data_IF_648947609904
#
_entry.id   IF_648947609904
#
_cell.length_a   1.000
_cell.length_b   1.000
_cell.length_c   1.000
_cell.angle_alpha   90.00
_cell.angle_beta   90.00
_cell.angle_gamma   90.00
#
_symmetry.space_group_name_H-M   'P 1'
#
loop_
_entity.id
_entity.type
_entity.pdbx_description
1 polymer ?
#
# COMPACT_ATOMS: atom_id res chain seq x y z
N UNK A 1 35.14 -8.05 39.20
CA UNK A 1 34.86 -8.16 37.79
C UNK A 1 33.03 -8.66 37.60
N UNK A 2 32.32 -7.53 37.30
CA UNK A 2 31.08 -7.34 37.41
C UNK A 2 30.59 -8.05 36.26
N UNK A 3 29.31 -8.69 36.24
CA UNK A 3 28.49 -9.43 35.50
C UNK A 3 27.43 -8.68 35.37
N UNK A 4 27.43 -8.13 33.82
CA UNK A 4 26.61 -7.74 33.45
C UNK A 4 25.36 -8.34 33.20
N UNK A 5 24.24 -8.57 33.84
CA UNK A 5 23.26 -8.55 33.47
C UNK A 5 22.32 -8.28 32.60
N UNK A 6 22.50 -8.36 31.24
CA UNK A 6 21.83 -7.66 29.67
C UNK A 6 20.26 -8.02 30.30
N UNK A 7 19.60 -7.44 30.89
CA UNK A 7 17.93 -7.58 31.56
C UNK A 7 17.56 -7.60 30.07
N UNK A 8 17.00 -8.46 29.23
CA UNK A 8 15.65 -8.54 28.34
C UNK A 8 14.84 -7.74 28.19
N UNK A 9 14.69 -6.49 27.99
CA UNK A 9 13.15 -5.99 28.20
C UNK A 9 12.56 -6.55 27.11
N UNK A 10 11.58 -7.63 27.29
CA UNK A 10 10.67 -7.92 27.05
C UNK A 10 9.69 -6.71 26.62
N UNK A 11 9.70 -6.48 25.52
CA UNK A 11 8.51 -5.47 25.22
C UNK A 11 7.23 -6.02 24.90
N UNK A 12 6.42 -6.51 26.07
CA UNK A 12 5.03 -7.09 26.27
C UNK A 12 4.19 -6.38 25.30
N UNK A 13 3.79 -6.27 24.55
CA UNK A 13 3.10 -5.92 23.19
C UNK A 13 1.74 -4.97 23.96
N UNK A 14 1.60 -3.92 24.29
CA UNK A 14 0.68 -3.50 25.06
C UNK A 14 -0.84 -3.09 24.39
N UNK A 15 -1.57 -4.57 24.32
CA UNK A 15 -2.78 -4.24 23.76
C UNK A 15 -3.65 -3.38 24.03
N UNK A 16 -4.06 -1.91 23.44
CA UNK A 16 -5.54 -1.22 24.12
C UNK A 16 -6.26 -1.64 24.62
N UNK A 17 -6.17 -1.76 26.23
CA UNK A 17 -7.58 -1.82 26.93
C UNK A 17 -8.13 -0.74 26.64
N UNK A 18 -9.54 -1.36 26.48
CA UNK A 18 -10.71 -0.36 27.15
C UNK A 18 -10.95 -0.32 28.42
N UNK A 19 -10.92 1.16 28.90
CA UNK A 19 -11.18 1.35 30.25
C UNK A 19 -12.33 1.89 30.36
N UNK A 20 -12.34 1.32 31.46
CA UNK A 20 -14.45 2.14 31.49
C UNK A 20 -14.04 3.36 31.70
N UNK A 21 -14.70 4.33 31.00
CA UNK A 21 -14.71 6.12 31.39
C UNK A 21 -15.83 6.91 31.76
N UNK A 22 -16.46 6.23 32.89
CA UNK A 22 -17.30 7.81 33.79
C UNK A 22 -17.48 9.03 33.35
N UNK A 23 -18.26 9.58 32.52
CA UNK A 23 -18.00 11.41 32.23
C UNK A 23 -19.38 11.90 33.33
N UNK A 24 -18.57 12.42 34.23
CA UNK A 24 -19.81 13.19 34.57
C UNK A 24 -20.56 14.54 33.57
N UNK A 25 -21.63 14.73 33.81
CA UNK A 25 -22.29 15.24 32.23
C UNK A 25 -23.42 16.73 33.57
N UNK A 26 -23.41 17.65 33.31
CA UNK A 26 -24.09 18.47 33.54
C UNK A 26 -25.14 18.11 33.19
N UNK A 27 -26.57 18.50 34.01
CA UNK A 27 -28.31 18.19 33.98
C UNK A 27 -28.53 19.11 32.42
N UNK A 28 -28.23 20.03 32.67
CA UNK A 28 -28.34 21.36 31.34
C UNK A 28 -27.89 20.85 30.20
N UNK A 29 -26.63 20.04 29.84
CA UNK A 29 -26.30 19.13 28.91
C UNK A 29 -27.06 18.22 28.51
N UNK A 30 -27.53 17.53 29.62
CA UNK A 30 -28.38 16.60 28.92
C UNK A 30 -29.86 16.77 28.34
N UNK A 31 -30.07 17.86 29.20
CA UNK A 31 -31.53 18.51 28.44
C UNK A 31 -31.24 19.45 27.35
N UNK A 32 -30.12 19.88 26.85
CA UNK A 32 -29.81 20.92 25.70
C UNK A 32 -29.49 19.74 24.63
N UNK A 33 -28.91 18.90 24.96
CA UNK A 33 -27.70 17.78 23.90
C UNK A 33 -29.11 16.70 23.76
N UNK A 34 -29.23 15.88 24.63
CA UNK A 34 -30.16 14.84 24.24
C UNK A 34 -31.44 15.31 23.86
N UNK A 35 -31.57 14.13 22.52
CA UNK A 35 -32.77 14.59 22.05
C UNK A 35 -33.34 13.36 22.78
N UNK A 36 -35.17 13.31 22.23
CA UNK A 36 -36.42 11.97 22.42
C UNK A 36 -35.50 11.16 21.05
N UNK A 37 -35.90 9.89 21.36
CA UNK A 37 -36.04 8.79 20.36
C UNK A 37 -36.61 8.98 18.97
N UNK A 38 -36.21 8.57 17.70
CA UNK A 38 -37.18 8.76 16.89
C UNK A 38 -38.14 7.41 17.01
N UNK A 39 -39.06 7.45 16.25
CA UNK A 39 -40.03 6.58 15.99
C UNK A 39 -39.90 4.83 15.79
N UNK A 40 -38.44 5.10 14.92
CA UNK A 40 -38.33 3.78 14.30
C UNK A 40 -37.49 2.87 14.80
N UNK A 41 -36.17 3.96 15.80
CA UNK A 41 -35.62 3.39 16.64
C UNK A 41 -36.01 3.46 17.73
N UNK A 42 -37.10 3.80 18.28
CA UNK A 42 -37.99 3.04 18.97
C UNK A 42 -38.77 1.97 19.12
N UNK A 43 -39.16 1.27 17.85
CA UNK A 43 -39.71 -0.07 17.60
C UNK A 43 -38.80 -0.84 17.32
N UNK A 44 -37.36 -0.85 17.06
CA UNK A 44 -36.31 -1.84 16.82
C UNK A 44 -36.20 -1.76 18.56
N UNK A 45 -35.77 -0.65 19.62
CA UNK A 45 -35.54 -1.10 21.12
C UNK A 45 -36.44 -1.80 21.85
N UNK A 46 -37.85 -1.34 20.77
CA UNK A 46 -39.17 -2.15 21.44
C UNK A 46 -38.76 -3.95 21.17
N UNK A 47 -37.97 -4.01 19.94
CA UNK A 47 -37.86 -5.68 19.25
C UNK A 47 -36.59 -6.13 19.93
N UNK A 48 -35.98 -5.18 20.40
CA UNK A 48 -34.38 -5.94 20.84
C UNK A 48 -34.88 -6.27 22.79
N UNK A 49 -36.26 -5.40 23.36
CA UNK A 49 -35.97 -5.62 24.52
C UNK A 49 -37.13 -7.36 24.40
N UNK A 50 -38.10 -7.29 23.48
CA UNK A 50 -38.50 -8.38 23.47
C UNK A 50 -37.96 -9.54 23.07
N UNK A 51 -36.78 -9.54 22.14
CA UNK A 51 -35.99 -10.53 21.96
C UNK A 51 -34.97 -10.95 22.86
N UNK A 52 -34.83 -10.19 23.46
CA UNK A 52 -34.01 -10.79 24.82
C UNK A 52 -35.01 -11.38 25.89
N UNK A 53 -36.21 -11.06 25.69
CA UNK A 53 -37.09 -11.38 26.78
C UNK A 53 -36.96 -12.86 26.45
N UNK A 54 -36.97 -13.80 25.35
CA UNK A 54 -36.95 -14.99 24.95
C UNK A 54 -36.29 -15.57 25.28
N UNK A 55 -34.42 -16.12 25.32
CA UNK A 55 -33.87 -16.49 25.78
C UNK A 55 -33.86 -16.75 27.46
N UNK A 56 -34.51 -16.21 28.25
CA UNK A 56 -34.68 -16.16 29.67
C UNK A 56 -36.13 -17.25 29.89
N UNK A 57 -37.03 -17.58 28.68
CA UNK A 57 -37.89 -18.66 28.89
C UNK A 57 -37.41 -20.18 28.34
N UNK A 58 -36.07 -20.32 27.66
CA UNK A 58 -35.45 -21.42 27.01
C UNK A 58 -34.57 -22.26 27.87
N UNK A 59 -33.64 -20.99 28.84
CA UNK A 59 -32.88 -21.64 29.69
C UNK A 59 -33.32 -22.18 31.16
N UNK A 60 -34.37 -21.59 31.74
CA UNK A 60 -34.82 -21.95 32.61
C UNK A 60 -35.68 -23.30 32.80
N UNK A 61 -35.31 -24.00 33.27
CA UNK A 61 -35.51 -24.98 34.03
C UNK A 61 -37.10 -24.70 34.65
N UNK A 62 -38.53 -25.50 34.12
CA UNK A 62 -39.61 -24.71 34.62
C UNK A 62 -40.20 -24.78 35.81
N UNK A 63 -39.15 -24.30 36.97
CA UNK A 63 -39.19 -23.66 38.29
C UNK A 63 -40.39 -22.80 38.30
N UNK A 64 -41.10 -23.00 39.57
CA UNK A 64 -42.64 -21.86 39.50
C UNK A 64 -41.84 -20.18 39.89
N UNK A 65 -40.71 -20.44 40.28
CA UNK A 65 -39.63 -18.80 40.44
C UNK A 65 -39.03 -18.76 38.97
N UNK A 66 -38.67 -19.50 38.04
CA UNK A 66 -38.34 -18.98 36.74
C UNK A 66 -39.61 -18.00 35.81
N UNK A 67 -41.05 -18.58 36.09
CA UNK A 67 -42.25 -18.45 36.12
C UNK A 67 -42.50 -16.75 36.63
N UNK A 68 -42.44 -17.08 38.30
CA UNK A 68 -42.43 -15.65 38.42
C UNK A 68 -41.68 -14.65 37.85
N UNK A 69 -39.81 -15.06 38.41
CA UNK A 69 -39.22 -13.64 37.56
C UNK A 69 -39.74 -13.27 36.00
N UNK A 70 -39.91 -14.19 35.18
CA UNK A 70 -40.14 -14.33 33.97
C UNK A 70 -41.29 -13.05 34.02
N UNK A 71 -42.44 -13.14 34.74
CA UNK A 71 -43.79 -12.10 34.72
C UNK A 71 -43.33 -11.30 35.29
N UNK A 72 -42.40 -10.86 35.94
CA UNK A 72 -41.56 -9.79 36.64
C UNK A 72 -40.33 -8.82 35.57
N UNK A 73 -39.83 -9.79 34.66
CA UNK A 73 -38.92 -9.18 33.43
C UNK A 73 -40.08 -8.73 32.19
N UNK A 74 -41.07 -9.66 32.09
CA UNK A 74 -41.91 -9.28 30.68
C UNK A 74 -42.69 -7.89 31.35
N UNK A 75 -42.95 -7.62 32.90
CA UNK A 75 -43.55 -6.38 32.92
C UNK A 75 -42.72 -5.41 33.26
N UNK A 76 -41.65 -5.59 33.36
CA UNK A 76 -40.76 -4.53 33.51
C UNK A 76 -40.34 -4.25 31.62
N UNK A 77 -40.29 -4.83 30.81
CA UNK A 77 -39.90 -4.24 29.42
C UNK A 77 -40.95 -3.36 29.45
N UNK A 78 -42.50 -3.96 29.71
CA UNK A 78 -43.73 -3.64 29.04
C UNK A 78 -43.34 -1.70 29.68
N UNK A 79 -42.85 -1.26 31.05
CA UNK A 79 -42.87 -0.21 31.61
C UNK A 79 -41.74 0.43 31.16
N UNK A 80 -40.55 -0.24 30.61
CA UNK A 80 -39.52 0.50 29.67
C UNK A 80 -40.14 0.84 28.37
N UNK A 81 -40.71 0.10 27.61
CA UNK A 81 -41.20 0.24 26.72
C UNK A 81 -42.34 1.81 26.38
N UNK A 82 -43.10 1.37 27.57
CA UNK A 82 -44.03 2.91 27.95
C UNK A 82 -43.09 4.09 28.60
N UNK A 83 -41.63 4.00 29.04
CA UNK A 83 -41.40 4.89 29.37
C UNK A 83 -40.42 5.65 28.22
N UNK A 84 -40.13 4.99 27.33
CA UNK A 84 -38.56 5.14 26.24
C UNK A 84 -39.20 6.62 25.08
N UNK A 85 -40.46 6.52 25.44
CA UNK A 85 -40.47 8.06 24.69
C UNK A 85 -40.44 9.71 25.15
N UNK A 86 -39.95 9.24 26.37
CA UNK A 86 -39.96 10.50 27.22
C UNK A 86 -38.49 10.23 28.06
N UNK A 87 -38.05 9.35 27.72
CA UNK A 87 -36.10 9.52 27.85
C UNK A 87 -35.73 9.96 27.33
N UNK A 88 -34.25 10.63 27.35
CA UNK A 88 -33.17 12.12 26.64
C UNK A 88 -32.55 10.30 26.40
N UNK A 89 -32.31 10.69 25.37
CA UNK A 89 -30.93 9.99 24.62
C UNK A 89 -29.76 10.82 24.34
N UNK A 90 -28.33 10.14 24.25
CA UNK A 90 -27.23 10.81 24.30
C UNK A 90 -27.54 11.47 22.57
N UNK A 91 -26.83 12.25 22.04
CA UNK A 91 -26.82 12.14 21.01
C UNK A 91 -25.88 11.41 19.84
N UNK A 92 -26.25 10.99 18.69
CA UNK A 92 -25.64 10.17 18.06
C UNK A 92 -25.91 8.85 18.23
N UNK A 93 -27.24 8.55 18.97
CA UNK A 93 -27.82 7.05 18.58
C UNK A 93 -28.77 7.25 17.58
N UNK A 94 -28.50 6.41 16.28
CA UNK A 94 -28.69 6.50 15.48
C UNK A 94 -29.47 5.35 15.54
N UNK A 95 -30.46 5.03 14.29
CA UNK A 95 -31.46 3.26 14.15
C UNK A 95 -30.18 2.07 13.83
N UNK A 96 -29.17 2.59 13.04
CA UNK A 96 -28.25 1.39 12.93
C UNK A 96 -27.67 0.88 14.36
N UNK A 97 -27.52 1.82 15.17
CA UNK A 97 -26.61 1.65 16.92
C UNK A 97 -27.78 0.50 17.32
N UNK A 98 -28.84 0.75 17.25
CA UNK A 98 -29.33 -0.97 17.50
C UNK A 98 -29.83 -1.84 16.88
N UNK A 99 -29.35 -2.18 15.85
CA UNK A 99 -29.40 -3.11 14.76
C UNK A 99 -28.20 -4.61 15.35
N UNK A 100 -28.57 -5.40 15.72
CA UNK A 100 -27.18 -6.06 16.10
C UNK A 100 -26.56 -6.93 14.92
N UNK A 101 -27.39 -6.93 13.58
CA UNK A 101 -26.84 -7.57 12.72
C UNK A 101 -25.59 -6.40 11.82
N UNK A 102 -26.52 -4.89 11.98
CA UNK A 102 -25.61 -4.21 11.03
C UNK A 102 -24.20 -4.17 11.52
N UNK A 103 -24.44 -3.51 13.21
CA UNK A 103 -22.98 -3.93 14.25
C UNK A 103 -21.65 -4.98 13.64
N UNK A 104 -22.09 -6.08 13.92
CA UNK A 104 -21.55 -7.27 13.35
C UNK A 104 -20.93 -6.86 12.05
N UNK A 105 -21.97 -6.81 10.78
CA UNK A 105 -21.45 -6.34 9.73
C UNK A 105 -20.33 -5.58 9.17
N UNK A 106 -20.11 -4.50 10.25
CA UNK A 106 -19.60 -3.19 10.57
C UNK A 106 -18.13 -3.96 11.06
N UNK A 107 -17.95 -4.55 12.01
CA UNK A 107 -16.73 -5.03 12.80
C UNK A 107 -16.43 -6.22 11.78
N UNK A 108 -16.91 -6.94 10.69
CA UNK A 108 -16.28 -7.88 9.77
C UNK A 108 -16.05 -6.85 9.09
N UNK A 109 -16.23 -6.00 8.36
CA UNK A 109 -15.34 -5.58 7.20
C UNK A 109 -14.27 -4.57 7.97
N UNK A 110 -14.57 -4.09 9.25
CA UNK A 110 -13.34 -3.71 9.65
C UNK A 110 -12.17 -4.67 10.48
N UNK A 111 -12.58 -5.85 10.78
CA UNK A 111 -11.78 -7.02 9.95
C UNK A 111 -11.04 -7.28 9.38
N UNK A 112 -12.02 -7.18 8.55
CA UNK A 112 -11.26 -7.64 6.42
C UNK A 112 -10.15 -6.20 6.23
N UNK A 113 -10.76 -4.98 6.81
CA UNK A 113 -9.69 -4.32 6.03
C UNK A 113 -8.39 -4.02 7.47
N UNK A 114 -8.65 -4.45 8.48
CA UNK A 114 -7.39 -4.38 9.58
C UNK A 114 -6.83 -5.83 9.13
N UNK A 115 -7.36 -6.98 8.63
CA UNK A 115 -6.36 -7.80 8.08
C UNK A 115 -5.59 -7.45 6.84
N UNK A 116 -6.20 -7.32 5.80
CA UNK A 116 -5.37 -6.81 4.51
C UNK A 116 -4.58 -5.23 4.79
N UNK A 117 -4.62 -4.55 5.98
CA UNK A 117 -3.60 -3.28 6.09
C UNK A 117 -2.50 -4.09 6.69
N UNK A 118 -2.68 -5.02 7.69
CA UNK A 118 -1.79 -6.13 8.32
C UNK A 118 -0.55 -6.53 7.05
N UNK A 119 -1.13 -7.25 6.51
CA UNK A 119 -0.65 -8.09 5.23
C UNK A 119 0.13 -6.67 4.45
N UNK A 120 -0.44 -5.70 4.16
CA UNK A 120 0.53 -4.97 3.56
C UNK A 120 1.28 -4.42 3.90
N UNK A 121 1.28 -4.23 5.21
CA UNK A 121 2.75 -3.63 6.00
C UNK A 121 3.70 -4.35 5.93
N UNK A 122 2.96 -5.67 6.20
CA UNK A 122 4.16 -7.04 6.02
C UNK A 122 4.87 -7.57 5.07
N UNK A 123 4.17 -7.37 4.11
CA UNK A 123 4.77 -7.05 2.57
C UNK A 123 5.53 -5.69 2.69
N UNK A 124 5.39 -4.62 2.54
CA UNK A 124 6.12 -3.26 2.38
C UNK A 124 7.32 -3.49 3.48
N UNK A 125 7.46 -3.83 4.78
CA UNK A 125 8.55 -4.34 5.54
C UNK A 125 9.31 -5.33 5.31
N UNK A 126 8.68 -6.24 4.30
CA UNK A 126 9.96 -7.01 3.73
C UNK A 126 10.56 -6.78 2.71
N UNK A 127 9.84 -5.93 1.85
CA UNK A 127 10.55 -5.17 0.62
C UNK A 127 11.18 -4.16 0.93
N UNK A 128 11.62 -3.51 2.17
CA UNK A 128 12.09 -2.19 2.15
C UNK A 128 13.37 -3.22 3.64
N UNK A 129 12.93 -4.35 3.58
CA UNK A 129 13.60 -4.95 4.07
C UNK A 129 14.73 -5.82 2.88
N UNK A 130 14.50 -6.45 1.87
CA UNK A 130 15.58 -6.18 0.54
C UNK A 130 16.35 -5.49 0.03
N UNK A 131 15.41 -4.09 -0.46
CA UNK A 131 16.19 -2.55 -1.00
C UNK A 131 17.23 -2.16 0.13
N UNK A 132 16.91 -2.33 1.40
CA UNK A 132 18.47 -1.61 2.12
C UNK A 132 19.47 -2.70 2.17
N UNK A 133 19.30 -4.25 2.12
CA UNK A 133 20.01 -5.03 1.99
C UNK A 133 20.58 -4.97 0.43
N UNK A 134 20.22 -4.48 -0.38
CA UNK A 134 20.67 -4.60 -1.74
C UNK A 134 21.57 -2.55 -1.75
N UNK A 135 21.12 -2.07 -1.47
CA UNK A 135 21.31 -0.34 -1.10
C UNK A 135 23.13 -0.70 -0.22
N UNK A 136 22.91 -1.99 0.91
CA UNK A 136 24.39 -1.70 1.24
C UNK A 136 25.38 -2.56 0.47
N UNK A 137 24.96 -3.58 0.25
CA UNK A 137 25.41 -4.28 -0.92
C UNK A 137 26.29 -3.31 -2.03
N UNK A 138 25.47 -2.45 -2.81
CA UNK A 138 25.87 -1.47 -3.78
C UNK A 138 26.55 -0.55 -3.06
N UNK A 139 26.18 -0.04 -1.75
CA UNK A 139 27.63 0.80 -1.39
C UNK A 139 29.01 0.48 -0.76
N UNK A 140 28.82 -0.95 -0.35
CA UNK A 140 30.11 -2.05 -0.37
C UNK A 140 30.67 -1.45 -1.40
N UNK A 141 30.00 -2.14 -2.68
CA UNK A 141 31.22 -2.12 -4.18
C UNK A 141 31.45 -0.77 -4.36
N UNK A 142 30.65 0.49 -4.47
CA UNK A 142 31.06 1.94 -4.74
C UNK A 142 31.91 2.12 -3.64
N UNK A 143 32.54 1.95 -2.52
CA UNK A 143 33.57 1.88 -1.77
C UNK A 143 34.49 0.80 -2.29
N UNK A 144 34.62 0.03 -2.42
CA UNK A 144 35.80 -0.75 -3.18
C UNK A 144 36.18 0.00 -4.68
N UNK A 145 34.85 -0.12 -5.61
CA UNK A 145 35.53 1.09 -6.98
C UNK A 145 36.09 2.49 -6.67
N UNK A 146 35.58 3.39 -5.24
CA UNK A 146 36.45 4.28 -4.72
C UNK A 146 37.94 4.33 -4.34
N UNK A 147 38.39 2.93 -3.81
CA UNK A 147 39.71 2.60 -3.13
C UNK A 147 40.13 2.34 -4.32
N UNK A 148 40.10 1.33 -5.26
CA UNK A 148 40.38 0.83 -6.52
C UNK A 148 40.84 2.14 -7.57
N UNK A 149 40.17 3.13 -7.66
CA UNK A 149 40.18 4.39 -8.24
C UNK A 149 41.60 5.32 -7.91
N UNK A 150 41.16 5.79 -6.29
CA UNK A 150 41.95 6.27 -5.72
C UNK A 150 43.84 5.50 -5.74
N UNK A 151 44.05 4.12 -5.47
CA UNK A 151 45.07 3.82 -5.47
C UNK A 151 45.50 3.89 -6.70
N UNK A 152 44.58 3.49 -8.15
CA UNK A 152 45.10 3.79 -9.61
C UNK A 152 46.03 5.08 -9.76
N UNK A 153 45.08 6.17 -9.04
CA UNK A 153 45.53 7.46 -9.16
C UNK A 153 46.91 7.79 -8.27
N UNK A 154 46.90 7.12 -7.31
CA UNK A 154 48.43 7.12 -6.36
C UNK A 154 49.10 6.24 -7.29
N UNK A 155 49.41 5.32 -8.07
CA UNK A 155 49.78 4.67 -9.01
C UNK A 155 50.34 5.22 -10.14
N UNK A 156 49.28 6.18 -10.71
CA UNK A 156 49.29 6.34 -11.83
C UNK A 156 50.69 7.94 -11.71
N UNK A 157 50.51 8.90 -10.65
CA UNK A 157 50.89 9.64 -10.09
C UNK A 157 52.24 9.49 -9.69
N UNK A 158 52.89 7.80 -9.10
CA UNK A 158 54.29 7.45 -8.88
C UNK A 158 54.74 7.20 -10.06
N UNK A 159 54.01 7.02 -11.28
CA UNK A 159 54.54 6.48 -12.47
C UNK A 159 55.40 7.86 -13.12
N UNK A 160 54.33 8.92 -13.23
CA UNK A 160 54.81 10.18 -13.87
C UNK A 160 55.90 10.60 -13.42
N UNK A 161 56.04 10.59 -11.78
CA UNK A 161 57.05 11.05 -11.19
C UNK A 161 58.72 10.42 -11.20
N UNK A 162 58.06 9.00 -11.64
CA UNK A 162 59.35 8.10 -12.28
C UNK A 162 59.82 8.19 -14.01
N UNK A 163 59.17 9.20 -14.78
CA UNK A 163 59.30 9.35 -16.17
C UNK A 163 60.19 10.50 -16.44
N UNK A 164 61.27 10.13 -17.32
CA UNK A 164 62.35 11.09 -17.48
C UNK A 164 61.81 12.88 -17.73
N UNK A 165 62.51 14.10 -17.51
CA UNK A 165 61.89 15.27 -17.39
C UNK A 165 61.02 15.53 -18.69
N UNK A 166 61.95 14.96 -20.04
CA UNK A 166 61.43 15.59 -21.21
C UNK A 166 60.41 14.64 -21.88
N UNK A 167 59.54 13.64 -21.44
CA UNK A 167 58.46 12.46 -21.41
C UNK A 167 57.60 13.56 -20.22
N UNK A 168 57.57 13.76 -18.70
CA UNK A 168 56.92 14.88 -18.34
C UNK A 168 56.36 16.02 -18.96
N UNK A 169 57.32 16.69 -19.58
CA UNK A 169 56.91 18.10 -20.68
C UNK A 169 55.83 17.97 -21.64
N UNK A 170 56.31 16.85 -22.16
CA UNK A 170 54.80 15.94 -23.22
C UNK A 170 53.96 15.43 -22.74
N UNK A 171 53.36 15.22 -21.53
CA UNK A 171 52.38 15.24 -21.20
C UNK A 171 51.25 15.33 -20.49
N UNK A 172 52.17 17.15 -20.06
CA UNK A 172 51.77 18.33 -19.62
C UNK A 172 50.06 18.76 -21.30
N UNK A 173 50.58 18.26 -22.05
CA UNK A 173 50.22 18.66 -23.78
C UNK A 173 49.08 17.45 -24.01
N UNK A 174 48.32 17.38 -22.86
CA UNK A 174 46.85 16.59 -23.66
C UNK A 174 46.28 17.50 -24.04
N UNK A 175 45.55 17.62 -25.57
CA UNK A 175 44.73 18.23 -25.59
C UNK A 175 43.59 18.03 -24.86
N UNK A 176 43.02 19.33 -24.99
CA UNK A 176 41.40 18.89 -24.24
C UNK A 176 40.47 18.09 -24.12
N UNK A 177 40.03 17.48 -23.19
CA UNK A 177 38.81 16.50 -23.45
C UNK A 177 37.68 16.68 -24.23
N UNK A 178 37.95 16.68 -25.84
CA UNK A 178 36.90 16.65 -26.55
C UNK A 178 35.53 15.92 -26.09
N UNK A 179 34.85 16.35 -25.55
CA UNK A 179 33.40 15.73 -25.76
C UNK A 179 33.16 15.05 -27.05
N UNK A 180 33.40 14.07 -27.15
CA UNK A 180 33.22 13.22 -28.61
C UNK A 180 31.60 12.83 -29.45
N UNK A 181 31.10 14.20 -29.36
CA UNK A 181 30.18 14.41 -30.28
C UNK A 181 30.45 13.79 -31.60
N UNK A 182 30.00 12.62 -31.76
CA UNK A 182 29.44 11.68 -32.94
C UNK A 182 29.36 12.54 -34.02
N UNK A 183 29.56 13.25 -34.69
CA UNK A 183 29.19 14.16 -36.03
C UNK A 183 30.04 13.47 -37.38
N UNK A 184 28.93 12.18 -37.90
CA UNK A 184 29.45 11.55 -39.29
C UNK A 184 29.74 12.47 -40.70
N UNK A 185 30.76 12.83 -40.74
CA UNK A 185 30.96 13.56 -41.64
C UNK A 185 32.47 12.32 -42.23
N UNK A 186 32.06 11.78 -43.31
CA UNK A 186 32.49 11.03 -44.46
C UNK A 186 34.22 11.52 -44.56
N UNK A 187 34.92 11.31 -44.15
CA UNK A 187 36.92 11.37 -44.60
C UNK A 187 36.97 10.40 -46.21
N UNK A 188 36.79 10.52 -47.39
CA UNK A 188 37.16 9.92 -48.10
C UNK A 188 38.57 9.57 -48.53
N UNK A 189 38.89 8.31 -48.46
CA UNK A 189 40.25 7.78 -48.76
C UNK A 189 40.79 6.38 -48.05
N UNK A 190 40.32 5.48 -48.53
CA UNK A 190 41.64 4.38 -48.66
C UNK A 190 40.23 3.33 -48.28
N UNK A 191 40.22 2.14 -49.14
CA UNK A 191 39.38 0.68 -48.99
C UNK A 191 38.78 0.68 -47.65
N UNK A 192 37.44 0.81 -47.19
CA UNK A 192 37.11 0.65 -46.38
C UNK A 192 36.32 -0.73 -46.47
N UNK A 193 36.30 -2.20 -45.62
CA UNK A 193 35.95 -3.17 -45.91
C UNK A 193 34.14 -3.02 -46.26
N UNK A 194 33.29 -2.74 -47.77
CA UNK A 194 32.43 -3.42 -47.18
C UNK A 194 31.86 -4.50 -46.84
N UNK A 195 30.42 -4.08 -45.74
CA UNK A 195 29.74 -4.72 -44.85
C UNK A 195 29.46 -6.24 -45.30
N UNK A 196 29.78 -6.70 -46.84
CA UNK A 196 29.96 -7.86 -47.31
C UNK A 196 31.14 -8.48 -46.78
N UNK A 197 32.56 -8.05 -46.62
CA UNK A 197 33.42 -8.45 -46.43
C UNK A 197 33.67 -8.82 -44.77
N UNK A 198 32.55 -8.59 -44.07
CA UNK A 198 32.70 -8.83 -42.63
C UNK A 198 31.46 -9.94 -42.21
N UNK A 199 30.47 -10.44 -43.63
CA UNK A 199 30.11 -12.12 -43.82
C UNK A 199 31.03 -12.96 -43.78
N UNK A 200 32.09 -13.12 -44.07
CA UNK A 200 32.93 -13.66 -44.46
C UNK A 200 33.73 -14.22 -43.68
N UNK A 201 34.33 -13.23 -42.47
CA UNK A 201 34.86 -13.98 -41.06
C UNK A 201 33.65 -14.57 -40.11
N UNK A 202 34.72 -15.90 -39.79
CA UNK A 202 33.67 -16.93 -39.06
C UNK A 202 33.14 -16.60 -37.43
N UNK A 203 34.42 -15.56 -36.94
CA UNK A 203 33.97 -15.25 -35.68
C UNK A 203 32.57 -13.50 -35.86
N UNK A 204 32.69 -12.98 -36.87
CA UNK A 204 31.77 -11.72 -37.04
C UNK A 204 30.45 -11.96 -37.41
N UNK A 205 30.36 -13.39 -38.34
CA UNK A 205 29.29 -13.96 -38.48
C UNK A 205 28.70 -14.52 -37.19
N UNK A 206 28.99 -15.16 -36.47
CA UNK A 206 28.49 -15.56 -34.96
C UNK A 206 27.78 -14.64 -34.36
N UNK A 207 28.36 -13.01 -34.40
CA UNK A 207 28.03 -11.85 -33.24
C UNK A 207 26.95 -11.49 -34.17
N UNK A 208 27.13 -11.19 -35.58
CA UNK A 208 25.78 -10.47 -36.44
C UNK A 208 24.72 -11.30 -36.46
N UNK A 209 24.85 -12.52 -36.35
CA UNK A 209 23.96 -13.77 -35.97
C UNK A 209 22.91 -13.70 -34.50
N UNK A 210 23.91 -13.49 -33.12
CA UNK A 210 23.58 -13.25 -32.28
C UNK A 210 22.61 -12.01 -32.26
N UNK A 211 23.13 -11.03 -32.69
CA UNK A 211 22.91 -9.69 -32.74
C UNK A 211 20.87 -9.64 -33.73
N UNK A 212 21.19 -10.71 -34.62
CA UNK A 212 19.81 -10.73 -35.47
C UNK A 212 19.00 -11.37 -34.44
N UNK A 213 19.34 -13.19 -33.57
CA UNK A 213 18.42 -13.06 -32.96
C UNK A 213 18.10 -12.57 -31.46
N UNK A 214 19.22 -11.36 -31.29
CA UNK A 214 18.48 -10.11 -30.05
C UNK A 214 17.71 -9.30 -30.91
N UNK A 215 18.16 -8.92 -32.02
CA UNK A 215 16.84 -8.03 -32.65
C UNK A 215 15.45 -8.61 -33.09
N UNK A 216 15.56 -10.06 -33.18
CA UNK A 216 14.06 -10.58 -33.62
C UNK A 216 13.58 -10.74 -32.02
N UNK A 217 14.39 -11.05 -30.98
CA UNK A 217 13.79 -11.84 -29.83
C UNK A 217 13.22 -10.30 -29.01
N UNK A 218 13.77 -8.81 -29.59
CA UNK A 218 13.52 -8.08 -29.13
C UNK A 218 11.97 -7.23 -29.94
N UNK A 219 11.71 -7.64 -30.69
CA UNK A 219 10.95 -7.47 -31.93
C UNK A 219 9.48 -8.32 -31.26
N UNK A 220 9.76 -9.44 -31.08
CA UNK A 220 8.79 -10.28 -30.99
C UNK A 220 8.27 -10.08 -29.52
N UNK A 221 9.43 -9.60 -28.27
CA UNK A 221 8.98 -8.96 -27.53
C UNK A 221 7.99 -7.48 -27.49
N UNK A 222 8.29 -7.39 -27.78
CA UNK A 222 7.56 -6.12 -28.98
C UNK A 222 6.27 -6.25 -29.51
N UNK A 223 5.96 -7.11 -29.86
CA UNK A 223 4.89 -7.25 -30.55
C UNK A 223 4.22 -7.97 -29.29
N UNK A 224 4.49 -8.71 -28.49
CA UNK A 224 3.85 -9.32 -27.18
C UNK A 224 3.45 -7.81 -26.26
N UNK A 225 4.01 -6.95 -26.21
CA UNK A 225 3.71 -5.83 -25.77
C UNK A 225 2.19 -4.74 -26.44
N UNK A 226 2.38 -5.14 -27.42
CA UNK A 226 1.37 -4.45 -28.53
C UNK A 226 0.03 -4.94 -28.07
N UNK A 227 0.20 -5.97 -27.76
CA UNK A 227 -1.11 -7.34 -27.56
C UNK A 227 -1.98 -6.78 -26.37
N UNK A 228 -0.56 -6.57 -25.36
CA UNK A 228 -1.55 -6.05 -24.16
C UNK A 228 -1.55 -4.44 -23.71
N UNK A 229 -1.39 -3.67 -24.85
CA UNK A 229 -1.88 -2.30 -24.75
C UNK A 229 -3.22 -2.37 -25.36
N UNK A 230 -3.60 -3.61 -26.56
CA UNK A 230 -4.68 -3.18 -27.18
C UNK A 230 -5.79 -3.83 -26.57
N UNK A 231 -5.36 -5.12 -25.00
CA UNK A 231 -6.38 -5.38 -24.35
C UNK A 231 -6.47 -4.48 -22.83
N UNK A 232 -5.44 -3.48 -22.59
CA UNK A 232 -5.48 -2.81 -21.67
C UNK A 232 -6.30 -1.52 -22.49
N UNK A 233 -6.44 -0.92 -23.51
CA UNK A 233 -7.73 -0.12 -23.96
C UNK A 233 -8.54 -0.67 -23.81
N UNK A 234 -8.99 -1.86 -24.41
CA UNK A 234 -10.60 -2.58 -24.48
C UNK A 234 -11.02 -2.76 -23.08
N UNK A 235 -10.15 -2.86 -22.12
CA UNK A 235 -10.27 -3.47 -20.86
C UNK A 235 -10.70 -1.95 -19.97
N UNK A 236 -10.00 -0.32 -20.69
CA UNK A 236 -10.56 0.98 -20.39
C UNK A 236 -11.80 1.05 -20.58
N UNK A 237 -12.03 1.15 -22.19
CA UNK A 237 -13.16 1.33 -22.81
C UNK A 237 -14.47 0.45 -22.00
N UNK A 238 -14.66 -0.86 -21.99
CA UNK A 238 -15.18 -1.61 -20.94
C UNK A 238 -15.33 -1.11 -19.55
N UNK A 239 -14.83 -0.50 -18.97
CA UNK A 239 -14.62 -0.06 -17.46
C UNK A 239 -15.58 1.16 -17.72
N UNK A 240 -14.95 1.85 -18.95
CA UNK A 240 -15.71 3.53 -18.89
C UNK A 240 -17.44 3.19 -19.24
N UNK A 241 -17.41 2.13 -20.01
CA UNK A 241 -19.29 1.96 -20.56
C UNK A 241 -19.32 1.46 -18.79
N UNK A 242 -19.70 0.57 -18.08
CA UNK A 242 -19.46 -0.09 -16.81
C UNK A 242 -19.75 0.91 -15.72
N UNK A 243 -18.48 1.85 -15.37
CA UNK A 243 -18.62 3.36 -15.11
C UNK A 243 -19.91 4.30 -15.38
N UNK A 244 -20.32 4.15 -16.43
CA UNK A 244 -21.42 5.57 -17.06
C UNK A 244 -22.51 4.36 -16.89
N UNK A 245 -22.76 3.42 -16.58
CA UNK A 245 -24.30 2.60 -16.74
C UNK A 245 -24.24 2.61 -15.30
N UNK A 246 -23.55 3.10 -13.97
CA UNK A 246 -23.65 2.36 -12.80
C UNK A 246 -23.09 4.14 -12.00
N UNK A 247 -22.88 4.79 -12.82
CA UNK A 247 -22.42 6.02 -11.67
C UNK A 247 -23.38 7.41 -12.24
N UNK A 248 -23.35 8.58 -11.53
CA UNK A 248 -24.70 9.20 -11.58
C UNK A 248 -23.85 10.06 -12.96
N UNK A 249 -24.69 10.47 -13.69
CA UNK A 249 -23.75 11.68 -14.33
C UNK A 249 -22.51 12.68 -14.21
N UNK A 250 -23.63 12.97 -12.63
CA UNK A 250 -22.22 14.17 -12.08
C UNK A 250 -20.94 13.91 -11.36
N UNK A 251 -20.86 12.03 -11.13
CA UNK A 251 -19.98 11.36 -10.12
C UNK A 251 -18.89 11.39 -11.59
N UNK A 252 -19.58 10.76 -12.34
CA UNK A 252 -19.01 10.57 -14.07
C UNK A 252 -17.76 11.60 -14.45
N UNK A 253 -18.50 12.95 -14.37
CA UNK A 253 -17.59 14.12 -14.63
C UNK A 253 -16.50 14.37 -14.03
N UNK A 254 -16.86 14.28 -12.55
CA UNK A 254 -15.92 14.30 -11.59
C UNK A 254 -14.68 13.43 -11.39
N UNK A 255 -15.25 12.33 -11.80
CA UNK A 255 -13.68 11.15 -11.95
C UNK A 255 -13.48 11.01 -13.82
N UNK A 256 -13.67 11.57 -14.31
CA UNK A 256 -12.79 11.87 -15.56
C UNK A 256 -12.46 12.89 -15.95
N UNK A 257 -12.30 14.67 -15.24
CA UNK A 257 -12.14 15.65 -14.79
C UNK A 257 -12.71 16.43 -16.57
N UNK A 258 -14.00 15.94 -17.02
CA UNK A 258 -14.42 16.06 -18.10
C UNK A 258 -14.95 17.68 -17.61
N UNK A 259 -14.89 18.86 -17.97
CA UNK A 259 -15.28 19.95 -17.81
C UNK A 259 -16.96 19.65 -18.72
N UNK A 260 -17.89 19.91 -17.86
CA UNK A 260 -19.13 19.91 -18.48
C UNK A 260 -19.29 21.36 -18.87
N UNK A 261 -19.41 21.25 -20.10
CA UNK A 261 -19.92 22.14 -21.39
C UNK A 261 -21.17 22.01 -21.06
#
# INVERSE_FOLDING_TARGET
MAKSTAAAKSSRKQYARLAPRVKTLKEGAIRKKWRKLPVGTRAKVADLLRTIERPALTHGNNDRRGVEAQAFVSEFVEQLILRLPRMPFPPGTDELSFNFESTINRQRVLEEQLTANTHAVGLLTAEVGEETALLEREKEGLATLEKDLSDLERSEARQEQRLHPFAQANALETPPKTTVEYDARTVSGTTAPTVSDLDDDRETKDMLEQLRHHLDSMQNSVESTRDIEVALATSQAALGVFNWTRLAKDEYSQVYKMDAT
#
